data_IF_168281653335
#
_entry.id   IF_168281653335
#
_cell.length_a   1.000
_cell.length_b   1.000
_cell.length_c   1.000
_cell.angle_alpha   90.00
_cell.angle_beta   90.00
_cell.angle_gamma   90.00
#
_symmetry.space_group_name_H-M   'P 1'
#
loop_
_entity.id
_entity.type
_entity.pdbx_description
1 polymer ?
#
# COMPACT_ATOMS: atom_id res chain seq x y z
N UNK A 1 -2.53 -18.12 7.52
CA UNK A 1 -2.08 -18.61 8.86
C UNK A 1 -1.37 -16.95 9.82
N UNK A 2 -1.74 -16.37 9.42
CA UNK A 2 -1.67 -15.04 10.62
C UNK A 2 -3.37 -14.71 11.55
N UNK A 3 -4.20 -14.60 11.10
CA UNK A 3 -5.47 -14.73 11.41
C UNK A 3 -5.61 -16.17 12.80
N UNK A 4 -5.17 -16.88 13.06
CA UNK A 4 -5.14 -17.87 14.07
C UNK A 4 -3.56 -17.05 15.05
N UNK A 5 -2.80 -17.09 14.68
CA UNK A 5 -1.73 -16.16 15.45
C UNK A 5 -2.17 -14.79 16.28
N UNK A 6 -2.79 -13.90 15.79
CA UNK A 6 -3.47 -13.03 16.00
C UNK A 6 -4.35 -13.20 17.17
N UNK A 7 -5.34 -14.13 16.76
CA UNK A 7 -6.53 -14.42 17.82
C UNK A 7 -5.70 -15.24 19.07
N UNK A 8 -4.27 -16.07 18.83
CA UNK A 8 -3.94 -16.72 20.05
C UNK A 8 -2.91 -15.84 20.92
N UNK A 9 -2.91 -14.54 20.38
CA UNK A 9 -1.55 -13.29 21.31
C UNK A 9 -3.02 -12.25 21.69
N UNK A 10 -4.13 -12.15 21.35
CA UNK A 10 -4.90 -11.41 21.64
C UNK A 10 -5.78 -12.37 23.00
N UNK A 11 -5.60 -13.67 23.68
CA UNK A 11 -5.50 -14.02 24.83
C UNK A 11 -4.56 -14.63 25.37
N UNK A 12 -3.34 -14.12 25.33
CA UNK A 12 -2.18 -13.93 26.42
C UNK A 12 -2.22 -12.73 27.23
N UNK A 13 -2.76 -11.41 26.41
CA UNK A 13 -2.50 -10.39 27.53
C UNK A 13 -3.88 -10.14 27.94
N UNK A 14 -4.42 -10.86 28.97
CA UNK A 14 -5.11 -10.78 29.73
C UNK A 14 -4.67 -10.35 31.35
N UNK A 15 -3.90 -10.05 31.42
CA UNK A 15 -3.39 -9.25 33.09
C UNK A 15 -3.20 -7.88 32.76
N UNK A 16 -3.56 -7.28 33.63
CA UNK A 16 -3.51 -5.62 33.28
C UNK A 16 -2.63 -5.04 33.80
N UNK A 17 -1.94 -4.51 33.14
CA UNK A 17 -0.15 -4.16 33.27
C UNK A 17 -0.15 -3.14 34.76
N UNK A 18 0.85 -3.98 35.70
CA UNK A 18 0.74 -3.14 37.20
C UNK A 18 0.90 -2.08 37.64
N UNK A 19 0.98 -0.99 36.76
CA UNK A 19 1.27 0.07 36.73
C UNK A 19 -0.37 0.60 36.82
N UNK A 20 -1.03 -0.14 35.57
CA UNK A 20 -2.77 0.30 35.65
C UNK A 20 -3.46 -0.07 37.02
N UNK A 21 -3.32 -1.09 37.33
CA UNK A 21 -3.69 -1.89 38.39
C UNK A 21 -3.22 -1.41 40.19
N UNK A 22 -2.15 -0.70 40.13
CA UNK A 22 -1.82 0.33 41.14
C UNK A 22 -2.49 1.42 41.17
N UNK A 23 -2.73 2.28 40.35
CA UNK A 23 -3.38 3.50 40.03
C UNK A 23 -4.83 3.38 40.64
N UNK A 24 -5.21 2.27 40.14
CA UNK A 24 -7.16 1.65 40.58
C UNK A 24 -6.96 1.63 41.66
N UNK A 25 -6.00 1.04 42.10
CA UNK A 25 -6.16 0.51 43.72
C UNK A 25 -6.31 1.82 44.87
N UNK A 26 -5.30 2.81 44.16
CA UNK A 26 -5.10 4.37 44.47
C UNK A 26 -6.30 4.69 44.90
N UNK A 27 -6.71 4.79 43.94
CA UNK A 27 -8.12 5.20 43.61
C UNK A 27 -9.21 4.83 44.01
N UNK A 28 -9.59 3.74 44.46
CA UNK A 28 -10.69 2.82 44.81
C UNK A 28 -10.99 3.36 46.20
N UNK A 29 -10.37 3.49 46.93
CA UNK A 29 -10.70 3.82 48.50
C UNK A 29 -12.39 5.41 48.51
N UNK A 30 -11.69 6.46 47.30
CA UNK A 30 -12.31 6.96 47.72
C UNK A 30 -13.22 7.45 46.27
N UNK A 31 -13.24 6.82 45.13
CA UNK A 31 -14.30 7.36 44.46
C UNK A 31 -14.77 5.54 44.06
N UNK A 32 -14.86 4.24 44.70
CA UNK A 32 -15.21 3.36 44.41
C UNK A 32 -14.30 2.54 43.52
N UNK A 33 -13.78 0.80 43.49
CA UNK A 33 -13.54 0.50 42.40
C UNK A 33 -13.48 0.54 41.28
N UNK A 34 -14.94 0.52 40.57
CA UNK A 34 -15.31 0.05 39.02
C UNK A 34 -15.46 1.46 38.78
N UNK A 35 -15.92 2.58 39.42
CA UNK A 35 -15.40 4.12 39.13
C UNK A 35 -14.10 4.35 39.05
N UNK A 36 -13.38 4.15 39.32
CA UNK A 36 -11.88 4.52 39.54
C UNK A 36 -10.97 3.57 37.89
N UNK A 37 -11.61 1.80 38.28
CA UNK A 37 -11.46 1.23 36.82
C UNK A 37 -11.88 1.76 35.68
N UNK A 38 -13.14 2.39 35.49
CA UNK A 38 -13.68 3.35 33.65
C UNK A 38 -13.31 4.30 33.87
N UNK A 39 -12.64 5.52 34.77
CA UNK A 39 -11.70 6.34 34.79
C UNK A 39 -10.71 6.27 33.75
N UNK A 40 -9.70 4.99 34.21
CA UNK A 40 -8.69 4.47 33.72
C UNK A 40 -8.77 3.62 31.90
N UNK A 41 -9.84 3.81 31.65
CA UNK A 41 -9.95 2.64 30.88
C UNK A 41 -10.17 1.10 30.67
N UNK A 42 -10.83 1.13 31.92
CA UNK A 42 -10.86 -0.62 32.12
C UNK A 42 -11.99 -0.94 32.28
N UNK A 43 -12.91 -1.67 31.78
CA UNK A 43 -14.23 -2.18 31.66
C UNK A 43 -14.18 -2.74 33.44
N UNK A 44 -15.70 -2.42 33.93
CA UNK A 44 -15.62 -2.63 35.26
C UNK A 44 -15.73 -4.07 34.95
N UNK A 45 -16.25 -5.24 34.43
CA UNK A 45 -16.12 -6.69 34.17
C UNK A 45 -14.64 -7.33 33.85
N UNK A 46 -14.04 -6.31 34.07
CA UNK A 46 -12.19 -6.88 32.81
C UNK A 46 -11.99 -6.61 35.19
N UNK A 47 -11.84 -5.37 35.54
CA UNK A 47 -11.47 -5.32 36.78
C UNK A 47 -11.91 -6.05 37.85
N UNK A 48 -13.30 -6.19 37.97
CA UNK A 48 -13.86 -7.45 38.89
C UNK A 48 -12.82 -8.65 38.99
N UNK A 49 -13.03 -9.70 37.32
CA UNK A 49 -12.36 -10.59 36.92
C UNK A 49 -10.77 -10.38 37.58
N UNK A 50 -10.33 -8.98 37.29
CA UNK A 50 -8.66 -8.99 37.97
C UNK A 50 -8.61 -9.17 39.10
N UNK A 51 -9.58 -8.70 40.20
CA UNK A 51 -9.16 -8.58 41.14
C UNK A 51 -10.37 -10.14 42.17
N UNK A 52 -10.92 -10.60 41.36
CA UNK A 52 -11.59 -12.43 41.76
C UNK A 52 -10.20 -13.12 42.05
N UNK A 53 -9.55 -12.73 40.68
CA UNK A 53 -7.97 -13.72 40.61
C UNK A 53 -7.27 -13.68 41.68
N UNK A 54 -6.83 -12.01 42.01
CA UNK A 54 -6.23 -12.11 42.89
C UNK A 54 -6.41 -12.05 44.09
N UNK A 55 -7.73 -12.35 45.09
CA UNK A 55 -8.44 -13.01 45.96
C UNK A 55 -8.23 -14.65 46.12
N UNK A 56 -7.57 -15.13 44.83
CA UNK A 56 -7.78 -16.72 44.64
C UNK A 56 -9.31 -17.15 44.87
N UNK A 57 -10.22 -16.37 44.79
CA UNK A 57 -11.72 -16.40 44.49
C UNK A 57 -12.39 -17.24 42.80
N UNK A 58 -11.57 -17.10 42.09
CA UNK A 58 -11.90 -17.72 40.54
C UNK A 58 -10.49 -19.07 40.61
N UNK A 59 -11.61 -20.51 41.31
CA UNK A 59 -10.88 -21.48 41.08
C UNK A 59 -10.25 -21.83 39.45
N UNK A 60 -9.48 -22.43 38.93
CA UNK A 60 -8.86 -22.54 37.99
C UNK A 60 -9.67 -23.25 37.28
N UNK A 61 -10.33 -22.63 36.25
CA UNK A 61 -11.21 -23.33 35.49
C UNK A 61 -10.11 -24.39 34.49
N UNK A 62 -10.32 -25.42 34.84
CA UNK A 62 -9.39 -26.81 33.94
C UNK A 62 -9.42 -26.22 32.62
N UNK A 63 -8.58 -25.93 32.03
CA UNK A 63 -8.07 -25.75 30.58
C UNK A 63 -9.40 -26.99 29.59
N UNK A 64 -10.10 -26.00 28.64
CA UNK A 64 -10.75 -26.62 27.90
C UNK A 64 -10.29 -28.01 26.83
N UNK A 65 -8.44 -28.04 27.04
CA UNK A 65 -8.08 -28.63 26.43
C UNK A 65 -8.12 -30.11 27.09
N UNK A 66 -8.32 -30.65 28.29
CA UNK A 66 -8.88 -32.18 28.93
C UNK A 66 -9.84 -32.70 28.72
N UNK A 67 -10.86 -32.05 27.65
CA UNK A 67 -11.69 -32.49 27.41
C UNK A 67 -11.85 -34.05 26.82
N UNK A 68 -12.35 -34.86 28.04
CA UNK A 68 -12.68 -36.33 27.43
C UNK A 68 -12.90 -36.49 26.12
N UNK A 69 -12.32 -37.55 25.58
CA UNK A 69 -12.55 -37.16 24.02
C UNK A 69 -13.91 -37.55 23.67
N UNK A 70 -14.31 -36.60 22.75
CA UNK A 70 -15.33 -36.26 22.35
C UNK A 70 -16.20 -37.47 21.59
N UNK A 71 -16.93 -37.99 21.90
CA UNK A 71 -17.64 -38.67 20.93
C UNK A 71 -18.48 -38.39 19.90
N UNK A 72 -17.92 -38.91 18.63
CA UNK A 72 -18.33 -38.43 17.59
C UNK A 72 -19.57 -38.31 17.66
N UNK A 73 -20.11 -37.04 17.02
CA UNK A 73 -21.33 -36.15 16.88
C UNK A 73 -21.99 -37.56 15.75
N UNK A 74 -23.51 -38.05 16.34
CA UNK A 74 -24.08 -39.41 15.21
C UNK A 74 -24.16 -38.65 14.03
N UNK A 75 -24.10 -37.50 13.83
CA UNK A 75 -24.15 -37.01 12.41
C UNK A 75 -22.64 -36.78 11.60
N UNK A 76 -21.77 -37.14 11.90
CA UNK A 76 -20.50 -36.88 11.68
C UNK A 76 -20.44 -38.30 10.17
N UNK A 77 -19.60 -37.96 9.30
CA UNK A 77 -19.85 -38.92 8.09
C UNK A 77 -18.25 -39.50 8.57
N UNK A 78 -18.31 -41.26 8.53
CA UNK A 78 -17.08 -41.57 8.54
C UNK A 78 -16.18 -41.68 7.62
N UNK A 79 -14.53 -42.37 8.35
CA UNK A 79 -13.97 -41.89 7.14
C UNK A 79 -13.70 -42.63 5.62
N UNK A 80 -14.80 -43.59 5.61
CA UNK A 80 -14.79 -44.23 4.48
C UNK A 80 -16.15 -43.19 3.00
N UNK A 81 -16.88 -42.44 4.13
CA UNK A 81 -17.83 -41.61 3.64
C UNK A 81 -17.20 -40.43 3.24
N UNK A 82 -16.04 -39.58 4.10
CA UNK A 82 -15.24 -38.56 3.73
C UNK A 82 -14.22 -38.89 2.73
N UNK A 83 -13.97 -39.94 2.53
CA UNK A 83 -12.90 -40.53 1.47
C UNK A 83 -14.05 -40.41 -0.06
N UNK A 84 -14.76 -41.14 0.11
CA UNK A 84 -15.73 -41.20 -1.32
C UNK A 84 -16.03 -39.66 -1.51
N UNK A 85 -16.23 -38.91 -0.63
CA UNK A 85 -16.37 -36.95 -1.11
C UNK A 85 -15.34 -36.65 -1.60
N UNK A 86 -13.76 -36.83 -1.31
CA UNK A 86 -12.93 -36.60 -1.76
C UNK A 86 -12.32 -37.30 -3.14
N UNK A 87 -12.99 -38.49 -3.20
CA UNK A 87 -12.30 -39.39 -4.56
C UNK A 87 -13.56 -38.70 -5.54
N UNK A 88 -14.86 -38.77 -5.35
CA UNK A 88 -15.68 -37.82 -6.26
C UNK A 88 -15.00 -36.48 -6.74
N UNK A 89 -14.86 -35.59 -5.90
CA UNK A 89 -14.41 -34.06 -6.10
C UNK A 89 -13.00 -33.87 -6.56
N UNK A 90 -12.05 -35.05 -6.49
CA UNK A 90 -11.05 -35.13 -7.06
C UNK A 90 -10.86 -36.50 -8.74
N UNK A 91 -12.05 -36.47 -8.83
CA UNK A 91 -12.56 -37.30 -10.03
C UNK A 91 -11.86 -36.02 -11.64
N UNK A 92 -11.54 -37.16 -12.29
CA UNK A 92 -11.39 -36.32 -13.44
C UNK A 92 -12.38 -35.70 -14.28
N UNK A 93 -13.54 -36.12 -13.98
CA UNK A 93 -14.75 -35.17 -14.60
C UNK A 93 -14.92 -33.52 -13.41
N UNK A 94 -14.93 -33.86 -12.06
CA UNK A 94 -15.01 -32.73 -11.22
C UNK A 94 -14.02 -32.23 -11.24
N UNK A 95 -12.35 -32.22 -11.07
CA UNK A 95 -11.18 -31.93 -10.48
C UNK A 95 -11.28 -30.05 -10.80
N UNK A 96 -12.20 -29.69 -11.89
CA UNK A 96 -11.85 -28.36 -11.83
C UNK A 96 -13.10 -27.59 -12.23
N UNK A 97 -14.21 -28.76 -11.25
CA UNK A 97 -15.43 -27.72 -11.22
C UNK A 97 -15.93 -27.18 -9.72
N UNK A 98 -16.37 -26.11 -9.89
CA UNK A 98 -16.21 -25.60 -8.12
C UNK A 98 -17.53 -26.54 -7.47
N UNK A 99 -17.04 -26.81 -6.10
CA UNK A 99 -17.54 -27.14 -4.99
C UNK A 99 -19.19 -27.06 -5.08
N UNK A 100 -19.80 -26.00 -5.31
CA UNK A 100 -21.16 -25.59 -5.09
C UNK A 100 -21.95 -26.40 -6.31
N UNK A 101 -20.85 -26.43 -7.51
CA UNK A 101 -21.38 -26.62 -8.83
C UNK A 101 -21.40 -28.59 -8.99
N UNK A 102 -20.68 -29.28 -8.68
CA UNK A 102 -20.30 -30.30 -8.32
C UNK A 102 -21.68 -30.91 -7.01
N UNK A 103 -21.65 -30.32 -6.16
CA UNK A 103 -23.26 -30.70 -5.36
C UNK A 103 -24.23 -30.30 -6.38
N UNK A 104 -24.50 -29.27 -6.87
CA UNK A 104 -25.61 -29.76 -8.16
C UNK A 104 -25.93 -30.37 -9.01
N UNK A 105 -24.63 -31.02 -9.77
CA UNK A 105 -24.75 -31.99 -10.20
C UNK A 105 -25.21 -33.53 -9.91
N UNK A 106 -24.47 -33.87 -8.85
CA UNK A 106 -24.52 -35.16 -8.34
C UNK A 106 -26.36 -34.92 -7.49
N UNK A 107 -26.84 -33.87 -7.26
CA UNK A 107 -28.19 -33.71 -7.21
C UNK A 107 -28.99 -34.28 -8.31
N UNK A 108 -28.53 -33.61 -8.78
CA UNK A 108 -29.50 -33.84 -10.67
C UNK A 108 -29.29 -34.88 -10.79
N UNK A 109 -28.49 -35.92 -10.48
CA UNK A 109 -27.86 -37.15 -10.99
C UNK A 109 -28.87 -38.14 -9.93
N UNK A 110 -29.41 -37.51 -8.65
CA UNK A 110 -29.52 -38.23 -7.87
C UNK A 110 -28.82 -38.67 -6.80
N UNK A 111 -27.55 -38.45 -6.41
CA UNK A 111 -26.51 -38.52 -5.46
C UNK A 111 -26.30 -37.95 -4.24
N UNK A 112 -26.58 -37.61 -3.39
CA UNK A 112 -26.09 -37.05 -2.20
C UNK A 112 -25.23 -37.37 -1.02
N UNK A 113 -23.83 -36.99 -0.96
CA UNK A 113 -23.07 -37.09 -0.56
C UNK A 113 -23.09 -36.39 1.31
N UNK A 114 -22.76 -34.98 0.59
CA UNK A 114 -22.81 -34.09 1.52
C UNK A 114 -23.24 -33.13 1.70
N UNK A 115 -23.71 -31.79 2.21
CA UNK A 115 -23.68 -30.65 2.42
C UNK A 115 -22.36 -29.78 1.34
N UNK A 116 -22.43 -28.72 0.61
CA UNK A 116 -21.32 -28.05 0.41
C UNK A 116 -20.47 -27.36 1.36
N UNK A 117 -20.86 -27.34 2.22
CA UNK A 117 -19.92 -26.74 3.40
C UNK A 117 -19.30 -27.73 4.14
N UNK A 118 -19.35 -29.05 4.31
CA UNK A 118 -18.93 -30.16 4.59
C UNK A 118 -18.09 -30.29 3.54
N UNK A 119 -18.60 -30.64 2.41
CA UNK A 119 -16.98 -30.99 1.50
C UNK A 119 -15.98 -29.65 1.43
N UNK A 120 -16.49 -28.42 1.46
CA UNK A 120 -15.34 -27.57 1.73
C UNK A 120 -14.01 -27.97 3.43
N UNK A 121 -14.80 -27.78 4.07
CA UNK A 121 -14.22 -28.34 5.36
C UNK A 121 -13.64 -29.52 5.05
N UNK A 122 -14.10 -30.95 4.73
CA UNK A 122 -13.13 -31.80 4.15
C UNK A 122 -11.84 -31.80 2.88
N UNK A 123 -12.09 -30.78 2.04
CA UNK A 123 -11.39 -30.38 1.31
C UNK A 123 -9.98 -29.80 2.30
N UNK A 124 -10.65 -28.63 2.79
CA UNK A 124 -9.21 -28.50 3.79
C UNK A 124 -8.62 -28.71 4.51
N UNK A 125 -9.54 -29.51 5.40
CA UNK A 125 -8.85 -30.77 6.43
C UNK A 125 -7.74 -31.50 5.77
N UNK A 126 -7.79 -31.96 4.51
CA UNK A 126 -6.56 -32.86 4.00
C UNK A 126 -5.94 -32.09 2.62
N UNK A 127 -5.82 -30.65 2.92
CA UNK A 127 -5.13 -30.04 2.34
C UNK A 127 -5.01 -29.58 0.88
N UNK A 128 -6.29 -29.97 0.28
CA UNK A 128 -6.80 -29.70 -1.66
C UNK A 128 -8.03 -28.49 -1.62
N UNK A 129 -7.97 -27.65 -0.51
CA UNK A 129 -8.58 -26.26 -0.41
C UNK A 129 -7.67 -25.76 -1.61
N UNK A 130 -7.66 -25.53 -2.64
CA UNK A 130 -6.58 -24.68 -3.66
C UNK A 130 -6.27 -25.68 -4.62
N UNK A 131 -5.83 -26.68 -4.39
CA UNK A 131 -4.43 -27.83 -5.35
C UNK A 131 -5.79 -28.29 -6.38
N UNK A 132 -7.22 -28.13 -6.34
CA UNK A 132 -8.03 -28.78 -7.10
C UNK A 132 -8.06 -28.89 -8.68
N UNK A 133 -7.81 -27.16 -8.86
CA UNK A 133 -7.32 -26.38 -10.09
C UNK A 133 -5.47 -26.45 -10.00
N UNK A 134 -4.91 -26.82 -11.31
CA UNK A 134 -3.98 -26.36 -11.62
C UNK A 134 -3.55 -24.85 -11.80
N UNK A 135 -3.95 -24.16 -10.61
CA UNK A 135 -4.11 -22.52 -10.28
C UNK A 135 -2.52 -22.31 -10.60
N UNK A 136 -1.52 -21.87 -11.74
CA UNK A 136 -0.13 -21.21 -11.44
C UNK A 136 0.26 -20.91 -10.14
N UNK A 137 0.75 -21.41 -9.59
CA UNK A 137 0.92 -20.73 -8.23
C UNK A 137 0.70 -19.13 -7.89
N UNK A 138 0.46 -18.43 -7.32
CA UNK A 138 0.41 -17.19 -7.62
C UNK A 138 1.71 -17.22 -7.09
N UNK A 139 2.46 -16.21 -8.12
CA UNK A 139 3.59 -15.75 -8.56
C UNK A 139 3.64 -14.66 -6.78
N UNK A 140 3.98 -14.72 -5.66
CA UNK A 140 4.34 -13.88 -5.49
C UNK A 140 5.11 -12.66 -5.35
N UNK A 141 3.84 -11.70 -5.34
CA UNK A 141 4.28 -10.15 -6.04
C UNK A 141 5.11 -9.62 -4.90
N UNK A 142 7.13 -9.47 -5.26
CA UNK A 142 7.86 -9.32 -4.49
C UNK A 142 7.58 -7.42 -4.33
N UNK A 143 7.75 -6.93 -2.98
CA UNK A 143 7.42 -5.54 -3.32
C UNK A 143 8.44 -4.61 -3.45
N UNK A 144 7.86 -4.11 -4.95
CA UNK A 144 9.24 -3.36 -5.77
C UNK A 144 10.00 -2.25 -4.47
N UNK A 145 11.22 -2.54 -5.08
CA UNK A 145 12.20 -1.56 -3.68
C UNK A 145 13.39 -0.75 -4.68
N UNK A 146 12.61 0.35 -5.23
CA UNK A 146 13.54 1.41 -6.25
C UNK A 146 13.95 2.83 -4.45
N UNK A 147 15.18 2.79 -5.62
CA UNK A 147 16.02 3.88 -4.50
C UNK A 147 16.64 5.25 -5.90
N UNK A 148 16.72 6.33 -5.39
CA UNK A 148 17.13 7.19 -6.55
C UNK A 148 18.36 8.12 -5.88
N UNK A 149 19.44 8.28 -6.04
CA UNK A 149 20.49 8.95 -5.19
C UNK A 149 20.88 10.28 -6.10
N UNK A 150 20.37 9.87 -7.12
CA UNK A 150 20.79 10.93 -8.30
C UNK A 150 19.73 11.54 -9.35
N UNK A 151 19.23 12.71 -9.91
CA UNK A 151 18.26 12.11 -11.41
C UNK A 151 19.23 11.80 -12.28
N UNK A 152 17.62 11.45 -12.65
CA UNK A 152 17.60 10.36 -14.28
C UNK A 152 18.00 8.72 -13.71
N UNK A 153 18.06 8.48 -12.39
CA UNK A 153 18.13 6.91 -12.06
C UNK A 153 16.98 6.28 -11.70
N UNK A 154 15.90 7.11 -11.46
CA UNK A 154 14.24 6.10 -11.56
C UNK A 154 13.58 7.31 -12.00
N UNK A 155 12.50 6.49 -13.08
CA UNK A 155 11.37 7.56 -13.34
C UNK A 155 10.36 6.49 -12.63
N UNK A 156 9.10 7.95 -12.19
CA UNK A 156 8.05 7.22 -12.09
C UNK A 156 6.57 7.61 -13.17
N UNK A 157 6.00 6.76 -13.76
CA UNK A 157 4.95 7.44 -14.57
C UNK A 157 3.85 6.78 -14.16
N UNK A 158 2.75 7.63 -14.62
CA UNK A 158 1.00 7.40 -14.78
C UNK A 158 0.62 8.13 -15.31
N UNK A 159 -0.67 7.58 -15.35
CA UNK A 159 -1.79 8.17 -16.37
C UNK A 159 -3.45 8.46 -15.60
N UNK A 160 -3.53 10.13 -15.83
CA UNK A 160 -4.75 10.18 -15.02
C UNK A 160 -5.79 10.94 -15.94
N UNK A 161 -6.99 10.51 -15.79
CA UNK A 161 -8.15 11.02 -16.12
C UNK A 161 -8.54 12.56 -15.80
N UNK A 162 -8.91 13.23 -16.63
CA UNK A 162 -9.47 14.73 -16.39
C UNK A 162 -10.74 14.66 -17.53
N UNK A 163 -11.75 14.92 -16.93
CA UNK A 163 -13.03 15.11 -16.90
C UNK A 163 -13.29 16.04 -18.59
N UNK A 164 -14.09 15.44 -19.17
CA UNK A 164 -14.51 16.16 -21.23
C UNK A 164 -15.17 16.85 -20.80
N UNK A 165 -15.82 17.69 -21.99
CA UNK A 165 -16.75 18.42 -21.82
C UNK A 165 -17.96 17.61 -21.52
N UNK A 166 -18.13 16.61 -21.80
CA UNK A 166 -19.49 16.07 -21.40
C UNK A 166 -19.28 14.40 -20.63
N UNK A 167 -20.16 13.93 -20.21
CA UNK A 167 -20.35 12.77 -19.01
C UNK A 167 -19.87 11.70 -20.32
N UNK A 168 -18.61 10.49 -19.91
CA UNK A 168 -18.15 10.03 -20.29
C UNK A 168 -17.19 9.50 -21.45
N UNK A 169 -17.09 11.38 -21.60
CA UNK A 169 -15.47 11.81 -22.52
C UNK A 169 -14.90 11.82 -21.43
N UNK A 170 -13.04 11.69 -21.85
CA UNK A 170 -12.20 12.02 -20.48
C UNK A 170 -10.75 12.12 -21.71
N UNK A 171 -10.31 13.28 -21.52
CA UNK A 171 -8.74 13.38 -21.44
C UNK A 171 -7.61 12.75 -20.37
N UNK A 172 -6.66 12.30 -21.45
CA UNK A 172 -5.78 11.37 -20.85
C UNK A 172 -4.36 12.27 -20.55
N UNK A 173 -3.98 12.20 -19.29
CA UNK A 173 -2.65 13.11 -18.79
C UNK A 173 -1.83 11.94 -18.79
N UNK A 174 -0.65 11.86 -19.19
CA UNK A 174 0.59 11.36 -19.22
C UNK A 174 1.32 11.78 -18.23
N UNK A 175 1.82 11.56 -17.46
CA UNK A 175 3.19 11.98 -16.77
C UNK A 175 4.23 11.26 -16.24
N UNK A 176 5.00 11.77 -16.66
CA UNK A 176 6.57 10.79 -16.09
C UNK A 176 7.56 12.11 -15.26
N UNK A 177 7.70 12.12 -13.98
CA UNK A 177 8.39 12.47 -13.13
C UNK A 177 9.87 11.71 -12.91
N UNK A 178 10.81 12.77 -12.43
CA UNK A 178 12.18 12.41 -11.52
C UNK A 178 12.14 11.87 -10.29
N UNK A 179 12.01 10.45 -9.58
CA UNK A 179 11.70 9.98 -8.40
C UNK A 179 12.91 11.00 -7.29
N UNK A 180 14.08 11.59 -7.80
CA UNK A 180 14.97 11.76 -6.99
C UNK A 180 14.37 13.38 -6.97
N UNK A 181 14.37 14.17 -7.60
CA UNK A 181 14.33 15.65 -8.16
C UNK A 181 12.44 15.43 -8.18
N UNK A 182 11.86 15.08 -7.72
CA UNK A 182 10.69 15.73 -8.00
C UNK A 182 9.98 16.06 -9.10
N UNK A 183 10.90 16.44 -10.32
CA UNK A 183 10.65 17.21 -11.72
C UNK A 183 9.58 16.34 -12.13
N UNK A 184 8.87 17.01 -12.90
CA UNK A 184 8.42 16.36 -14.17
C UNK A 184 8.96 16.88 -15.53
N UNK A 185 9.88 15.54 -15.84
CA UNK A 185 10.31 15.26 -16.75
C UNK A 185 9.80 15.76 -17.93
N UNK A 186 8.78 14.95 -18.15
CA UNK A 186 7.69 14.93 -19.59
C UNK A 186 6.55 14.52 -18.56
N UNK A 187 5.13 15.18 -20.06
CA UNK A 187 4.04 15.10 -20.04
C UNK A 187 3.21 15.34 -21.07
N UNK A 188 2.43 14.36 -21.59
CA UNK A 188 1.61 14.84 -22.51
C UNK A 188 -0.57 14.69 -22.48
N UNK A 189 -1.36 15.70 -22.86
CA UNK A 189 -2.34 15.04 -22.96
C UNK A 189 -2.96 14.38 -24.34
N UNK A 190 -4.05 13.55 -24.34
CA UNK A 190 -4.07 12.99 -25.60
C UNK A 190 -5.79 12.89 -25.06
N UNK A 191 -6.52 11.85 -26.15
CA UNK A 191 -8.07 11.81 -26.26
C UNK A 191 -8.17 10.46 -26.01
N UNK A 192 -7.08 9.83 -25.88
CA UNK A 192 -7.09 7.99 -25.88
C UNK A 192 -6.01 7.79 -24.91
N UNK A 193 -6.03 6.77 -24.53
CA UNK A 193 -5.14 5.91 -23.22
C UNK A 193 -4.85 5.02 -24.04
N UNK A 194 -3.60 4.69 -24.65
CA UNK A 194 -2.66 4.04 -25.53
C UNK A 194 -1.21 3.71 -25.04
N UNK A 195 -0.54 2.92 -25.24
CA UNK A 195 0.67 2.25 -24.95
C UNK A 195 1.72 3.13 -26.11
N UNK A 196 0.63 3.63 -27.21
CA UNK A 196 1.63 4.16 -28.42
C UNK A 196 2.04 5.28 -27.80
N UNK A 197 1.33 6.17 -27.45
CA UNK A 197 1.14 7.45 -27.26
C UNK A 197 2.13 7.66 -25.73
N UNK A 198 2.63 6.53 -24.84
CA UNK A 198 3.23 6.45 -23.79
C UNK A 198 5.13 6.03 -24.12
N UNK A 199 5.08 5.48 -25.10
CA UNK A 199 6.02 5.05 -25.67
C UNK A 199 6.48 6.01 -26.53
N UNK A 200 5.94 6.99 -27.30
CA UNK A 200 6.49 8.04 -28.11
C UNK A 200 7.11 9.15 -26.70
N UNK A 201 5.97 9.16 -26.21
CA UNK A 201 6.75 10.16 -24.62
C UNK A 201 7.27 9.59 -24.23
N UNK A 202 8.48 8.37 -23.37
CA UNK A 202 9.33 8.22 -22.84
C UNK A 202 10.74 8.06 -23.99
N UNK A 203 10.55 7.72 -25.33
CA UNK A 203 11.03 7.86 -26.00
C UNK A 203 11.66 9.18 -26.23
N UNK A 204 10.95 10.43 -26.26
CA UNK A 204 11.57 11.53 -26.43
C UNK A 204 11.62 12.24 -25.13
N UNK A 205 11.57 12.21 -23.89
CA UNK A 205 12.13 12.35 -22.60
C UNK A 205 13.10 11.36 -22.56
N UNK A 206 13.93 10.82 -22.79
CA UNK A 206 14.94 9.80 -23.06
C UNK A 206 16.17 10.43 -24.07
N UNK A 207 15.32 10.37 -24.82
CA UNK A 207 16.21 11.35 -25.75
C UNK A 207 16.94 12.94 -25.44
N UNK A 208 16.09 13.66 -24.95
CA UNK A 208 16.29 14.94 -24.44
C UNK A 208 16.84 14.63 -23.34
N UNK A 209 16.44 14.17 -22.45
CA UNK A 209 17.12 13.75 -20.95
C UNK A 209 18.91 12.83 -21.02
N UNK A 210 19.51 12.50 -22.37
CA UNK A 210 20.73 12.21 -22.37
C UNK A 210 20.74 10.62 -21.80
N UNK A 211 19.80 9.56 -21.57
CA UNK A 211 19.64 8.71 -20.82
C UNK A 211 20.62 7.42 -21.63
N UNK A 212 21.51 7.28 -20.51
CA UNK A 212 22.71 6.24 -21.10
C UNK A 212 22.17 4.97 -20.96
N UNK A 213 22.32 4.06 -21.74
CA UNK A 213 22.03 2.41 -21.74
C UNK A 213 21.93 2.25 -19.87
N UNK A 214 21.00 1.06 -19.47
CA UNK A 214 21.31 0.84 -18.04
C UNK A 214 21.67 1.54 -17.10
N UNK A 215 20.79 3.14 -17.33
CA UNK A 215 21.29 4.40 -16.28
C UNK A 215 19.96 3.95 -15.97
N UNK A 216 18.56 4.06 -16.65
CA UNK A 216 17.38 4.36 -16.12
C UNK A 216 16.60 3.13 -15.21
N UNK A 217 15.65 3.58 -14.36
CA UNK A 217 14.48 2.73 -13.88
C UNK A 217 13.70 3.26 -14.04
N UNK A 218 12.50 2.32 -14.91
CA UNK A 218 11.30 2.74 -15.25
C UNK A 218 10.15 2.32 -14.04
N UNK A 219 9.76 2.81 -13.02
CA UNK A 219 8.70 2.33 -12.35
C UNK A 219 7.05 2.42 -12.98
N UNK A 220 6.21 1.83 -12.92
CA UNK A 220 4.39 2.48 -13.11
C UNK A 220 3.79 1.04 -12.08
N UNK A 221 2.59 1.39 -12.41
CA UNK A 221 1.26 0.25 -11.94
C UNK A 221 1.23 -0.20 -12.74
N UNK A 222 0.39 -1.30 -12.96
CA UNK A 222 0.24 -2.33 -13.83
C UNK A 222 -0.92 -2.68 -14.77
N UNK A 223 -1.24 -1.32 -15.55
CA UNK A 223 -2.15 -0.73 -16.52
C UNK A 223 -1.81 -1.71 -17.71
N UNK A 224 -3.12 -1.83 -18.27
CA UNK A 224 -2.62 -2.54 -19.48
C UNK A 224 -1.46 -1.56 -20.29
N UNK A 225 -1.74 -0.55 -20.79
CA UNK A 225 -0.71 0.51 -21.12
C UNK A 225 0.78 0.34 -20.70
N UNK A 226 1.14 0.04 -19.53
CA UNK A 226 2.41 -0.17 -18.69
C UNK A 226 2.72 -1.58 -18.95
N UNK A 227 2.29 -2.21 -19.06
CA UNK A 227 2.71 -3.89 -19.10
C UNK A 227 2.41 -3.96 -20.74
N UNK A 228 2.10 -3.26 -21.78
CA UNK A 228 2.12 -3.72 -23.10
C UNK A 228 3.58 -4.37 -23.47
N UNK A 229 3.93 -5.27 -25.12
CA UNK A 229 4.59 -5.79 -25.50
C UNK A 229 5.48 -4.44 -25.83
N UNK A 230 4.70 -3.41 -26.45
CA UNK A 230 5.46 -2.12 -27.14
C UNK A 230 6.31 -1.54 -26.42
N UNK A 231 5.79 -1.22 -25.02
CA UNK A 231 6.80 -0.51 -24.11
C UNK A 231 7.83 -1.42 -23.28
N UNK A 232 7.36 -2.90 -23.76
CA UNK A 232 8.69 -3.53 -23.31
C UNK A 232 10.22 -3.39 -23.65
N UNK A 233 9.80 -3.79 -25.36
CA UNK A 233 10.32 -3.59 -26.51
C UNK A 233 11.46 -2.34 -26.80
N UNK A 234 10.73 -0.96 -26.44
CA UNK A 234 10.98 0.15 -25.81
C UNK A 234 12.25 0.38 -24.79
N UNK A 235 11.94 -0.41 -23.81
CA UNK A 235 12.72 -0.61 -22.51
C UNK A 235 14.00 -1.38 -22.72
N UNK A 236 13.67 -2.78 -23.62
CA UNK A 236 15.08 -3.30 -23.96
C UNK A 236 15.50 -2.95 -24.70
N UNK A 237 15.13 -1.75 -25.72
CA UNK A 237 15.60 -0.90 -26.77
C UNK A 237 17.06 0.01 -26.17
N UNK A 238 16.53 0.64 -24.89
CA UNK A 238 17.11 1.87 -24.74
C UNK A 238 18.19 1.20 -23.62
N UNK A 239 17.86 -0.21 -23.21
CA UNK A 239 18.44 -0.89 -21.82
C UNK A 239 17.96 -0.22 -20.46
N UNK A 240 16.64 0.22 -20.16
CA UNK A 240 16.16 0.42 -18.74
C UNK A 240 15.27 -0.40 -18.62
N UNK A 241 15.53 -0.35 -17.12
CA UNK A 241 15.26 -1.56 -16.24
C UNK A 241 13.55 -0.96 -15.87
N UNK A 242 12.86 -1.95 -16.20
CA UNK A 242 11.25 -2.22 -15.57
C UNK A 242 11.07 -2.33 -14.22
N UNK A 243 10.27 -1.65 -13.32
CA UNK A 243 9.53 -1.69 -11.88
C UNK A 243 8.46 -1.55 -12.27
N UNK A 244 7.42 -2.62 -11.03
CA UNK A 244 6.20 -3.20 -11.42
C UNK A 244 5.35 -2.48 -10.12
N UNK A 245 4.25 -1.68 -10.21
CA UNK A 245 3.61 -1.89 -8.53
C UNK A 245 2.84 -2.60 -8.18
N UNK A 246 3.08 -3.40 -7.08
CA UNK A 246 1.47 -4.74 -6.30
C UNK A 246 0.54 -4.47 -7.51
N UNK A 247 -0.04 -5.38 -7.61
CA UNK A 247 -1.14 -5.46 -7.45
C UNK A 247 -2.06 -4.92 -6.79
N UNK A 248 -3.19 -4.15 -7.19
CA UNK A 248 -4.24 -3.79 -6.15
C UNK A 248 -3.41 -2.30 -4.85
N UNK A 249 -2.17 -2.07 -4.99
CA UNK A 249 -1.17 -1.73 -3.74
C UNK A 249 -1.52 -0.58 -4.50
N UNK A 250 -1.90 0.66 -4.08
CA UNK A 250 -1.95 1.98 -4.39
C UNK A 250 -0.53 2.71 -4.07
N UNK A 251 -0.06 2.34 -2.44
CA UNK A 251 1.12 2.97 -2.50
C UNK A 251 2.03 2.86 -2.74
N UNK A 252 2.38 1.61 -3.93
CA UNK A 252 3.61 1.63 -4.72
C UNK A 252 3.89 2.70 -5.56
N UNK A 253 3.12 3.43 -5.91
CA UNK A 253 3.00 5.09 -6.65
C UNK A 253 2.78 6.13 -6.43
N UNK A 254 3.06 6.52 -5.02
CA UNK A 254 2.81 7.54 -4.33
C UNK A 254 2.92 9.21 -5.13
N UNK A 255 3.85 8.81 -6.05
CA UNK A 255 4.43 10.22 -5.92
C UNK A 255 4.12 10.80 -7.49
N UNK A 256 3.45 10.13 -8.45
CA UNK A 256 3.22 10.50 -9.57
C UNK A 256 1.46 10.74 -9.00
N UNK A 257 0.98 9.91 -8.61
CA UNK A 257 -0.43 10.52 -7.64
C UNK A 257 -0.48 11.45 -7.11
N UNK A 258 0.63 11.96 -5.81
CA UNK A 258 0.67 13.64 -5.47
C UNK A 258 0.92 14.33 -6.08
N UNK A 259 0.83 14.24 -7.31
CA UNK A 259 1.98 15.15 -8.15
C UNK A 259 0.30 15.84 -9.09
N UNK A 260 -0.65 14.53 -9.25
CA UNK A 260 -2.14 14.99 -10.02
C UNK A 260 -2.96 15.07 -8.87
N UNK A 261 -2.45 14.75 -7.53
CA UNK A 261 -3.80 15.58 -6.22
C UNK A 261 -3.22 17.19 -6.07
N UNK A 262 -1.71 17.37 -6.28
CA UNK A 262 -1.42 18.32 -6.42
C UNK A 262 -2.01 19.75 -7.53
N UNK A 263 -1.92 18.47 -8.68
CA UNK A 263 -2.98 19.59 -10.17
C UNK A 263 -4.08 19.33 -10.13
N UNK A 264 -4.98 18.70 -9.49
CA UNK A 264 -6.67 18.88 -9.09
C UNK A 264 -6.99 19.01 -8.43
N UNK A 265 -6.30 19.74 -7.35
CA UNK A 265 -6.71 20.43 -5.68
C UNK A 265 -6.59 21.48 -5.67
N UNK A 266 -6.24 22.38 -7.01
CA UNK A 266 -5.78 23.65 -6.89
C UNK A 266 -7.02 24.28 -6.89
N UNK A 267 -7.20 25.69 -6.87
CA UNK A 267 -8.16 26.14 -7.07
C UNK A 267 -8.35 26.74 -8.31
N UNK A 268 -7.91 26.89 -9.08
CA UNK A 268 -7.98 27.76 -10.53
C UNK A 268 -8.21 25.70 -11.45
N UNK A 269 -8.74 24.82 -11.09
CA UNK A 269 -9.11 23.49 -11.46
C UNK A 269 -9.90 23.41 -12.18
N UNK A 270 -10.42 23.60 -13.18
CA UNK A 270 -12.20 23.43 -14.11
C UNK A 270 -12.24 22.46 -13.42
N UNK A 271 -13.79 22.22 -12.89
CA UNK A 271 -14.70 20.87 -12.78
C UNK A 271 -14.51 19.54 -14.27
N UNK A 272 -14.62 20.58 -15.37
CA UNK A 272 -14.45 19.96 -16.68
C UNK A 272 -13.47 21.00 -17.63
N UNK A 273 -13.37 20.19 -18.83
CA UNK A 273 -12.32 20.81 -20.06
C UNK A 273 -13.42 21.12 -21.01
N UNK A 274 -13.20 21.63 -21.85
CA UNK A 274 -14.38 21.65 -23.28
C UNK A 274 -13.09 21.06 -24.59
N UNK A 275 -12.40 21.17 -24.31
CA UNK A 275 -11.22 20.81 -25.66
C UNK A 275 -10.18 20.60 -24.94
N UNK A 276 -9.02 19.75 -25.94
CA UNK A 276 -8.17 19.62 -25.70
C UNK A 276 -6.79 20.14 -25.53
N UNK A 277 -7.06 21.52 -25.86
CA UNK A 277 -5.92 22.59 -26.11
C UNK A 277 -6.10 23.20 -24.64
N UNK A 278 -7.14 23.23 -24.25
CA UNK A 278 -7.53 23.96 -22.92
C UNK A 278 -7.29 23.24 -22.15
N UNK A 279 -7.30 21.73 -21.71
CA UNK A 279 -6.48 20.48 -20.79
C UNK A 279 -5.03 20.79 -21.16
N UNK A 280 -4.17 20.85 -22.08
CA UNK A 280 -2.82 21.18 -22.31
C UNK A 280 -1.91 22.53 -21.98
N UNK A 281 -3.05 23.51 -22.28
CA UNK A 281 -2.03 24.85 -21.85
C UNK A 281 -2.62 24.78 -20.45
N UNK A 282 -3.63 24.58 -19.34
CA UNK A 282 -3.50 24.44 -17.93
C UNK A 282 -2.20 23.31 -17.46
N UNK A 283 -1.99 21.95 -18.56
CA UNK A 283 -1.06 21.51 -17.60
C UNK A 283 0.61 22.28 -17.89
N UNK A 284 -0.01 22.92 -18.93
CA UNK A 284 1.51 23.47 -19.39
C UNK A 284 1.77 24.22 -18.53
N UNK A 285 1.00 25.69 -18.10
CA UNK A 285 1.08 26.92 -17.27
C UNK A 285 1.08 25.82 -15.34
N UNK A 286 0.67 24.43 -15.65
CA UNK A 286 1.12 23.82 -14.05
C UNK A 286 2.23 23.39 -13.78
N UNK A 287 2.48 22.81 -14.79
CA UNK A 287 3.67 22.38 -14.82
C UNK A 287 5.41 23.08 -14.86
N UNK A 288 5.10 23.88 -15.67
CA UNK A 288 6.17 25.07 -15.65
C UNK A 288 6.30 25.44 -13.85
N UNK A 289 5.39 25.52 -13.45
CA UNK A 289 4.82 26.72 -11.98
C UNK A 289 5.67 25.44 -11.61
N UNK A 290 4.77 23.97 -11.47
CA UNK A 290 5.58 22.66 -10.53
C UNK A 290 6.93 22.71 -10.25
N UNK A 291 7.61 22.44 -11.62
CA UNK A 291 9.06 22.55 -11.50
C UNK A 291 9.93 23.49 -11.59
N UNK A 292 9.77 24.86 -11.64
CA UNK A 292 9.96 26.29 -11.67
C UNK A 292 9.81 26.98 -10.65
N UNK A 293 8.76 27.04 -9.81
CA UNK A 293 8.32 27.65 -9.08
C UNK A 293 8.54 27.20 -7.60
N UNK A 294 7.69 25.97 -7.71
CA UNK A 294 7.15 25.04 -6.52
C UNK A 294 8.42 24.65 -5.62
N UNK A 295 8.20 24.97 -4.21
CA UNK A 295 8.88 24.67 -3.29
C UNK A 295 8.37 23.23 -2.75
N UNK A 296 9.18 22.28 -3.22
CA UNK A 296 8.66 21.04 -2.90
C UNK A 296 9.12 20.57 -0.97
N UNK A 297 8.56 20.34 0.03
CA UNK A 297 8.76 19.46 1.04
C UNK A 297 9.95 18.35 1.15
N UNK A 298 9.21 17.45 0.26
CA UNK A 298 9.99 16.00 0.04
C UNK A 298 11.63 16.50 -0.82
N UNK A 299 11.98 17.56 -1.12
CA UNK A 299 13.31 17.79 -1.51
C UNK A 299 13.81 19.22 -1.35
N UNK A 300 14.14 19.00 0.13
CA UNK A 300 14.27 20.27 1.45
C UNK A 300 13.79 21.45 0.89
N UNK A 301 12.54 21.90 0.51
CA UNK A 301 11.94 23.03 0.16
C UNK A 301 12.83 23.71 -1.58
N UNK A 302 13.32 23.03 -2.29
CA UNK A 302 13.97 23.56 -3.19
C UNK A 302 12.75 23.41 -4.16
N UNK A 303 13.15 23.99 -5.73
CA UNK A 303 11.85 23.67 -6.65
C UNK A 303 12.83 22.19 -7.72
N UNK A 304 11.82 21.39 -7.95
CA UNK A 304 12.29 20.24 -8.69
C UNK A 304 12.82 20.52 -10.02
N UNK A 305 13.36 21.55 -10.69
CA UNK A 305 14.42 22.25 -11.21
C UNK A 305 15.70 21.89 -10.68
N UNK A 306 15.71 23.13 -9.68
CA UNK A 306 17.01 23.15 -9.00
C UNK A 306 17.58 22.25 -8.38
N UNK A 307 16.48 21.44 -8.01
CA UNK A 307 16.82 19.68 -7.51
C UNK A 307 17.38 18.84 -8.25
N UNK A 308 17.07 18.90 -9.75
CA UNK A 308 17.15 18.37 -10.26
C UNK A 308 18.60 18.40 -11.18
N UNK A 309 18.87 19.88 -11.24
CA UNK A 309 20.01 20.11 -11.79
C UNK A 309 21.52 20.40 -10.83
N UNK A 310 21.18 20.11 -9.69
CA UNK A 310 22.11 19.75 -8.70
C UNK A 310 22.43 20.98 -7.63
N UNK A 311 21.38 22.15 -8.16
CA UNK A 311 21.96 23.62 -7.64
C UNK A 311 21.37 23.41 -5.43
N UNK A 312 20.71 22.36 -5.29
CA UNK A 312 20.79 22.36 -4.20
C UNK A 312 21.69 23.24 -2.85
N UNK A 313 23.32 22.30 -2.91
CA UNK A 313 23.91 23.11 -2.21
C UNK A 313 23.96 24.04 -2.12
N UNK A 314 24.18 25.04 -3.37
CA UNK A 314 24.39 26.36 -3.02
C UNK A 314 22.92 27.00 -3.06
N UNK A 315 22.02 26.75 -3.36
CA UNK A 315 20.67 27.24 -2.14
C UNK A 315 20.86 27.41 -0.56
N UNK A 316 20.95 25.99 -0.57
CA UNK A 316 21.61 25.89 0.97
C UNK A 316 22.75 26.58 1.76
N UNK A 317 23.75 27.10 1.00
CA UNK A 317 24.64 27.94 1.71
C UNK A 317 24.06 29.52 1.62
N UNK A 318 23.20 30.27 0.47
CA UNK A 318 22.46 31.44 0.32
C UNK A 318 21.63 31.40 1.88
N UNK A 319 20.49 30.41 1.86
CA UNK A 319 19.73 30.58 2.68
C UNK A 319 20.50 30.06 4.71
N UNK A 320 21.64 29.46 4.41
CA UNK A 320 22.20 29.87 5.92
C UNK A 320 22.95 30.98 5.98
N UNK A 321 23.21 31.55 4.97
CA UNK A 321 24.18 32.80 5.51
C UNK A 321 22.81 34.05 6.05
N UNK A 322 21.42 34.19 5.20
CA UNK A 322 20.09 34.36 6.02
C UNK A 322 19.82 34.40 7.58
N UNK A 323 19.88 32.79 7.51
CA UNK A 323 19.19 32.05 8.60
C UNK A 323 20.51 32.44 9.82
N UNK A 324 21.86 33.23 9.86
CA UNK A 324 22.75 33.45 10.46
C UNK A 324 22.81 34.64 10.58
N UNK A 325 22.23 35.57 9.66
CA UNK A 325 22.20 36.51 10.20
C UNK A 325 20.93 37.45 11.22
N UNK A 326 19.92 36.24 11.00
CA UNK A 326 18.79 36.15 11.34
C UNK A 326 19.11 35.92 12.70
N UNK A 327 20.00 34.67 13.22
CA UNK A 327 20.31 34.56 14.65
C UNK A 327 21.23 35.09 15.09
N UNK A 328 22.25 35.89 14.51
CA UNK A 328 23.10 37.10 15.02
C UNK A 328 22.21 38.38 15.44
N UNK A 329 21.00 38.81 14.89
CA UNK A 329 20.46 39.97 15.63
C UNK A 329 19.68 39.49 16.27
N UNK A 330 18.93 38.19 16.77
CA UNK A 330 18.15 37.86 17.84
C UNK A 330 18.36 36.35 18.64
N UNK A 331 18.88 36.27 18.98
CA UNK A 331 19.28 34.66 19.06
C UNK A 331 17.78 34.20 20.18
N UNK A 332 17.82 34.74 20.98
CA UNK A 332 16.07 34.54 22.00
C UNK A 332 15.24 34.17 21.27
N UNK A 333 15.16 33.79 19.96
CA UNK A 333 14.05 34.02 19.05
C UNK A 333 14.24 32.36 18.47
N UNK A 334 15.16 31.77 18.64
CA UNK A 334 16.05 30.65 18.39
C UNK A 334 16.58 29.52 19.72
N UNK A 335 15.29 29.04 20.24
CA UNK A 335 15.76 28.08 22.03
C UNK A 335 16.13 26.71 20.88
N UNK A 336 16.10 26.42 20.31
CA UNK A 336 16.86 24.94 19.53
C UNK A 336 17.83 25.27 19.10
N UNK A 337 18.95 26.46 19.04
CA UNK A 337 19.87 26.82 18.98
C UNK A 337 20.16 27.41 17.49
N UNK A 338 21.28 27.80 16.88
CA UNK A 338 21.72 27.85 15.69
C UNK A 338 20.51 27.02 14.02
N UNK A 339 19.77 27.78 13.34
CA UNK A 339 18.75 27.53 12.63
C UNK A 339 19.39 27.05 10.99
N UNK A 340 18.90 25.61 10.84
CA UNK A 340 19.80 25.37 9.29
C UNK A 340 18.16 25.06 8.27
N UNK A 341 18.36 25.76 6.90
CA UNK A 341 18.02 25.17 5.61
C UNK A 341 17.30 23.53 6.10
N UNK A 342 16.20 23.66 5.47
CA UNK A 342 15.64 21.99 5.66
C UNK A 342 16.62 21.11 4.58
N UNK A 343 16.22 19.70 5.09
CA UNK A 343 17.27 18.85 4.84
C UNK A 343 17.00 18.36 3.57
N UNK A 344 17.51 18.29 2.65
CA UNK A 344 17.64 17.65 1.67
C UNK A 344 18.34 16.10 1.98
N UNK A 345 17.29 14.97 1.42
CA UNK A 345 17.15 13.38 1.58
C UNK A 345 18.32 13.06 0.24
N UNK A 346 19.55 12.93 1.07
CA UNK A 346 20.39 11.84 -0.35
C UNK A 346 20.07 10.61 -0.66
N UNK A 347 18.94 10.13 -0.73
CA UNK A 347 18.03 9.14 -0.98
C UNK A 347 16.58 9.40 -0.80
N UNK A 348 15.69 8.54 -1.88
CA UNK A 348 14.30 8.50 -2.66
C UNK A 348 14.20 7.50 -2.54
N UNK A 349 13.23 6.93 -1.56
CA UNK A 349 12.42 5.45 -1.93
C UNK A 349 11.13 5.20 -2.80
N UNK A 350 10.95 4.16 -2.87
CA UNK A 350 9.70 3.02 -3.45
C UNK A 350 9.76 2.11 -3.05
N UNK A 351 8.84 1.98 -1.32
CA UNK A 351 9.34 0.95 -0.77
C UNK A 351 10.51 0.53 -0.09
N UNK A 352 10.89 1.62 1.04
CA UNK A 352 12.35 1.31 1.52
C UNK A 352 12.42 0.05 2.71
N UNK A 353 13.12 -0.38 2.92
CA UNK A 353 13.15 -1.80 4.38
C UNK A 353 13.00 -0.72 5.58
N UNK A 354 12.60 -1.93 6.26
CA UNK A 354 12.36 -1.54 7.57
C UNK A 354 13.40 -0.82 8.54
N UNK A 355 14.93 -1.03 8.20
CA UNK A 355 16.19 -1.30 8.66
C UNK A 355 16.08 0.93 8.69
N UNK A 356 15.48 1.48 7.31
CA UNK A 356 15.78 2.87 6.78
C UNK A 356 14.48 4.25 7.45
N UNK A 357 13.91 3.53 8.42
CA UNK A 357 12.55 4.17 9.26
C UNK A 357 12.98 4.72 10.33
N UNK A 358 14.58 5.23 10.45
CA UNK A 358 14.55 6.30 11.60
C UNK A 358 15.26 7.20 11.11
#
# INVERSE_FOLDING_TARGET
MLGAARRRECRRQRELPEDLVTNIEGWAPRVGAELAAKAFGVAPRTWRHHAQKQRGELADRPSRATGKPRVPHPAKLTDEEEQEVVDTLCSDEFVDVGVDEVFATLLDDGTYLCSPSTMHRILRDRGLSGQRRQANPRKGHHRPRVVATAPNMVWVWDISRIPGPAKGVWFYLYLVMDLWSRKAVGWCVDVEETAQIARKLIDTIAAREGIARHQLEVHSDRGAQMTSGMLADLYDTLGVRRSLSRPRVSNDNPHAEAAFKTLKYRPDWPKKFETLDEVTAHCEQFFGWYNDEHHHSGVGMLTPTDRHAGHGQRIDTARQVVLDAAYQAHPERFPNGRPHPPHQPTRVWINPTELHTR
#
